data_IF_636590682275
#
_entry.id   IF_636590682275
#
_cell.length_a   1.000
_cell.length_b   1.000
_cell.length_c   1.000
_cell.angle_alpha   90.00
_cell.angle_beta   90.00
_cell.angle_gamma   90.00
#
_symmetry.space_group_name_H-M   'P 1'
#
loop_
_entity.id
_entity.type
_entity.pdbx_description
1 polymer ?
#
# COMPACT_ATOMS: atom_id res chain seq x y z
N UNK A 1 0.58 -9.40 -13.73
CA UNK A 1 -0.96 -9.01 -13.59
C UNK A 1 -1.12 -7.96 -15.22
N UNK A 2 -1.61 -8.50 -15.79
CA UNK A 2 -2.54 -7.74 -17.61
C UNK A 2 -2.71 -6.42 -16.72
N UNK A 3 -2.35 -5.20 -17.50
CA UNK A 3 -2.77 -3.83 -17.21
C UNK A 3 -4.33 -3.26 -17.45
N UNK A 4 -4.73 -4.05 -18.34
CA UNK A 4 -6.14 -4.14 -18.42
C UNK A 4 -7.16 -4.15 -17.07
N UNK A 5 -6.72 -5.66 -16.49
CA UNK A 5 -7.10 -5.33 -15.49
C UNK A 5 -7.11 -5.04 -14.11
N UNK A 6 -5.76 -4.02 -13.66
CA UNK A 6 -5.29 -3.57 -12.86
C UNK A 6 -6.30 -2.08 -12.91
N UNK A 7 -6.60 -1.69 -14.09
CA UNK A 7 -7.51 -0.76 -14.42
C UNK A 7 -8.55 -1.10 -14.22
N UNK A 8 -9.00 -1.69 -14.64
CA UNK A 8 -10.59 -2.51 -14.17
C UNK A 8 -10.81 -2.47 -12.98
N UNK A 9 -9.98 -2.57 -11.68
CA UNK A 9 -9.86 -2.79 -10.44
C UNK A 9 -10.40 -1.35 -9.95
N UNK A 10 -8.83 -0.74 -10.67
CA UNK A 10 -8.87 0.39 -9.85
C UNK A 10 -10.29 1.36 -10.21
N UNK A 11 -10.91 1.23 -11.30
CA UNK A 11 -11.92 1.87 -11.95
C UNK A 11 -13.23 1.26 -10.71
N UNK A 12 -13.15 -0.22 -10.51
CA UNK A 12 -14.64 -0.32 -9.73
C UNK A 12 -14.25 -0.11 -8.73
N UNK A 13 -12.97 0.54 -7.92
CA UNK A 13 -12.88 1.06 -6.29
C UNK A 13 -13.31 2.41 -6.77
N UNK A 14 -12.66 2.93 -7.73
CA UNK A 14 -13.12 4.34 -7.94
C UNK A 14 -14.52 5.22 -8.04
N UNK A 15 -15.42 4.05 -8.67
CA UNK A 15 -16.50 4.19 -8.49
C UNK A 15 -17.24 4.55 -6.87
N UNK A 16 -16.75 3.55 -6.29
CA UNK A 16 -17.47 3.25 -4.98
C UNK A 16 -16.70 4.73 -3.69
N UNK A 17 -15.60 4.93 -4.65
CA UNK A 17 -15.04 5.83 -3.69
C UNK A 17 -14.19 6.99 -4.89
N UNK A 18 -14.98 8.02 -5.11
CA UNK A 18 -15.13 8.85 -6.20
C UNK A 18 -13.56 9.98 -5.82
N UNK A 19 -13.94 10.28 -4.51
CA UNK A 19 -12.85 11.30 -4.20
C UNK A 19 -11.45 10.81 -3.88
N UNK A 20 -11.08 9.63 -4.20
CA UNK A 20 -9.56 9.07 -3.74
C UNK A 20 -8.79 9.51 -5.53
N UNK A 21 -7.17 9.66 -4.86
CA UNK A 21 -6.74 10.42 -5.34
C UNK A 21 -6.11 9.22 -6.69
N UNK A 22 -5.53 8.22 -5.87
CA UNK A 22 -5.00 7.20 -6.30
C UNK A 22 -5.21 5.64 -6.05
N UNK A 23 -4.94 4.54 -6.62
CA UNK A 23 -4.92 3.53 -6.32
C UNK A 23 -3.61 2.38 -6.50
N UNK A 24 -3.22 1.79 -5.64
CA UNK A 24 -2.39 0.56 -5.58
C UNK A 24 -2.51 -0.64 -5.32
N UNK A 25 -2.12 -1.57 -6.79
CA UNK A 25 -1.97 -2.84 -6.39
C UNK A 25 -1.42 -3.24 -6.27
N UNK A 26 -0.36 -4.39 -5.32
CA UNK A 26 0.44 -5.09 -4.88
C UNK A 26 0.16 -6.01 -4.31
N UNK A 27 1.86 -6.75 -3.44
CA UNK A 27 1.24 -7.97 -2.74
C UNK A 27 1.60 -9.29 -4.19
N UNK A 28 2.08 -10.10 -3.81
CA UNK A 28 1.33 -11.28 -4.62
C UNK A 28 0.92 -11.05 -6.35
N UNK A 29 -0.47 -10.81 -6.57
CA UNK A 29 -1.22 -10.56 -7.71
C UNK A 29 -0.47 -9.66 -8.66
N UNK A 30 0.29 -8.58 -7.89
CA UNK A 30 0.73 -7.55 -9.31
C UNK A 30 1.86 -8.33 -9.51
N UNK A 31 3.01 -8.93 -9.14
CA UNK A 31 4.11 -9.08 -9.27
C UNK A 31 3.60 -10.50 -10.15
N UNK A 32 2.90 -11.58 -10.64
CA UNK A 32 2.71 -12.49 -11.09
C UNK A 32 2.81 -13.79 -11.03
N UNK A 33 3.20 -13.91 -9.79
CA UNK A 33 3.64 -15.04 -8.78
C UNK A 33 2.65 -15.64 -8.49
N UNK A 34 1.48 -15.18 -8.43
CA UNK A 34 0.09 -15.61 -7.35
C UNK A 34 -0.32 -16.84 -8.13
N UNK A 35 -0.57 -17.34 -6.83
CA UNK A 35 -1.52 -18.49 -7.15
C UNK A 35 -2.73 -18.42 -7.59
N UNK A 36 -4.01 -18.74 -8.66
CA UNK A 36 -4.83 -18.04 -8.47
C UNK A 36 -5.80 -17.71 -7.37
N UNK A 37 -6.02 -18.86 -6.33
CA UNK A 37 -6.42 -18.00 -4.91
C UNK A 37 -6.26 -16.67 -3.65
N UNK A 38 -5.06 -16.60 -4.45
CA UNK A 38 -4.56 -15.60 -4.26
C UNK A 38 -5.66 -14.21 -3.54
N UNK A 39 -5.44 -13.09 -2.24
CA UNK A 39 -6.04 -12.03 -2.18
C UNK A 39 -5.85 -11.29 -3.16
N UNK A 40 -6.54 -10.28 -3.67
CA UNK A 40 -6.09 -9.20 -4.00
C UNK A 40 -5.97 -8.20 -2.95
N UNK A 41 -4.56 -7.90 -3.07
CA UNK A 41 -3.86 -6.78 -2.53
C UNK A 41 -4.03 -5.42 -2.68
N UNK A 42 -4.88 -4.49 -2.62
CA UNK A 42 -5.40 -3.04 -2.72
C UNK A 42 -5.00 -1.47 -1.54
N UNK A 43 -3.93 -0.87 -2.14
CA UNK A 43 -4.39 0.38 -1.28
C UNK A 43 -4.58 1.54 -2.20
N UNK A 44 -6.20 2.34 -1.14
CA UNK A 44 -6.37 3.80 -1.76
C UNK A 44 -5.53 4.93 -0.94
N UNK A 45 -5.32 5.97 -1.38
CA UNK A 45 -4.70 7.16 -1.63
C UNK A 45 -5.80 8.08 -1.58
N UNK A 46 -6.32 8.79 -0.71
CA UNK A 46 -7.11 10.38 -0.79
C UNK A 46 -6.71 11.10 -0.11
N UNK A 47 -7.30 12.12 0.35
CA UNK A 47 -7.44 13.33 0.98
C UNK A 47 -6.88 13.54 2.26
N UNK A 48 -7.78 12.57 3.00
CA UNK A 48 -7.87 12.03 4.43
C UNK A 48 -7.73 10.31 4.62
N UNK A 49 -7.97 10.23 5.57
CA UNK A 49 -7.89 9.28 6.37
C UNK A 49 -9.36 8.34 5.84
N UNK A 50 -9.55 6.57 5.56
CA UNK A 50 -10.89 6.21 5.06
C UNK A 50 -10.80 5.53 6.22
N UNK A 51 -12.21 5.69 6.88
CA UNK A 51 -13.09 5.04 8.04
C UNK A 51 -12.84 3.57 7.41
N UNK A 52 -12.76 2.37 8.37
CA UNK A 52 -12.65 1.26 8.19
C UNK A 52 -13.77 0.02 7.82
N UNK A 53 -15.27 0.99 8.18
CA UNK A 53 -16.25 0.78 7.70
C UNK A 53 -16.43 0.56 6.28
N UNK A 54 -16.12 2.05 5.47
CA UNK A 54 -16.08 2.39 4.77
C UNK A 54 -14.88 1.56 4.06
N UNK A 55 -14.09 1.08 4.21
CA UNK A 55 -12.97 -0.03 3.23
C UNK A 55 -13.63 -1.33 3.80
N UNK A 56 -14.47 -1.77 4.43
CA UNK A 56 -14.72 -3.13 4.31
C UNK A 56 -16.22 -2.93 3.25
N UNK A 57 -16.54 -2.25 3.62
CA UNK A 57 -17.84 -2.30 2.49
C UNK A 57 -17.08 -1.90 1.24
N UNK A 58 -16.55 -1.23 0.70
CA UNK A 58 -15.88 -1.34 -0.58
C UNK A 58 -15.42 -2.78 -0.59
N UNK A 59 -14.32 -2.92 0.12
CA UNK A 59 -13.82 -4.28 -0.15
C UNK A 59 -14.66 -5.56 -0.47
N UNK A 60 -15.72 -5.35 -0.14
CA UNK A 60 -16.69 -6.61 -0.29
C UNK A 60 -17.65 -6.10 -1.33
N UNK A 61 -18.21 -5.44 -1.79
CA UNK A 61 -18.31 -5.28 -2.87
C UNK A 61 -17.80 -4.98 -3.81
N UNK A 62 -16.74 -5.07 -4.27
CA UNK A 62 -15.42 -4.87 -5.01
C UNK A 62 -15.31 -6.63 -5.50
N UNK A 63 -15.04 -7.12 -4.07
CA UNK A 63 -14.68 -8.40 -4.21
C UNK A 63 -15.74 -9.25 -4.99
N UNK A 64 -17.36 -8.79 -4.54
CA UNK A 64 -18.39 -9.91 -5.29
C UNK A 64 -18.12 -8.91 -7.04
N UNK A 65 -18.05 -8.31 -7.08
CA UNK A 65 -17.64 -7.59 -8.64
C UNK A 65 -17.00 -8.24 -9.52
N UNK A 66 -15.94 -8.35 -8.74
CA UNK A 66 -14.79 -9.20 -9.41
C UNK A 66 -14.30 -10.63 -8.82
N UNK A 67 -15.69 -11.37 -8.32
CA UNK A 67 -15.69 -12.76 -8.02
C UNK A 67 -13.73 -13.65 -7.53
N UNK A 68 -13.43 -11.93 -6.96
CA UNK A 68 -11.98 -12.10 -5.73
C UNK A 68 -12.28 -11.75 -4.81
N UNK A 69 -11.03 -12.40 -3.37
CA UNK A 69 -11.14 -11.89 -2.78
C UNK A 69 -10.23 -10.61 -2.22
N UNK A 70 -10.66 -9.58 -1.82
CA UNK A 70 -9.68 -7.80 -1.86
C UNK A 70 -9.64 -7.77 -0.86
N UNK A 71 -8.54 -7.63 0.25
CA UNK A 71 -7.77 -6.65 0.84
C UNK A 71 -7.25 -5.49 0.74
N UNK A 72 -8.47 -4.67 0.89
CA UNK A 72 -8.31 -3.12 1.00
C UNK A 72 -8.01 -2.03 1.94
N UNK A 73 -6.79 -1.36 1.70
CA UNK A 73 -6.10 -0.58 2.79
C UNK A 73 -5.73 0.71 2.71
N UNK A 74 -6.15 1.92 3.76
CA UNK A 74 -5.84 3.31 3.34
C UNK A 74 -4.29 3.38 3.65
N UNK A 75 -3.73 3.98 2.46
CA UNK A 75 -2.21 4.16 2.37
C UNK A 75 -1.71 5.50 3.63
N UNK A 76 -2.64 6.29 3.83
CA UNK A 76 -2.38 6.63 5.33
C UNK A 76 -2.20 6.11 6.49
N UNK A 77 -3.18 5.39 6.46
CA UNK A 77 -2.77 4.40 8.39
C UNK A 77 -2.20 3.50 8.15
N UNK A 78 -1.52 2.63 7.16
CA UNK A 78 -0.76 1.42 7.11
C UNK A 78 1.02 2.11 7.69
N UNK A 79 1.31 1.04 8.08
CA UNK A 79 2.59 1.84 8.86
C UNK A 79 3.43 1.85 7.43
N UNK A 80 5.08 2.69 7.78
CA UNK A 80 5.66 3.19 7.21
C UNK A 80 6.26 2.23 6.29
N UNK A 81 7.06 0.81 6.90
CA UNK A 81 7.35 0.04 6.19
C UNK A 81 6.68 -0.48 4.69
N UNK A 82 5.34 -0.89 5.23
CA UNK A 82 4.34 -1.21 4.40
C UNK A 82 3.86 0.28 2.99
N UNK A 83 3.63 1.22 3.73
CA UNK A 83 3.54 2.38 3.26
C UNK A 83 4.63 2.38 1.37
N UNK A 84 6.08 2.06 2.44
CA UNK A 84 7.32 2.59 1.03
C UNK A 84 7.15 0.97 0.39
N UNK A 85 6.68 0.15 0.57
CA UNK A 85 6.86 -1.11 -0.39
C UNK A 85 5.52 -0.59 -1.08
N UNK A 86 4.28 -0.90 -0.48
CA UNK A 86 3.10 -0.68 -1.82
C UNK A 86 3.24 0.71 -3.14
N UNK A 87 4.08 1.86 -2.66
CA UNK A 87 4.45 2.80 -3.38
C UNK A 87 5.73 2.17 -4.50
N UNK A 88 6.80 1.78 -3.69
CA UNK A 88 7.81 1.25 -4.43
C UNK A 88 7.53 0.02 -5.63
N UNK A 89 6.90 -0.57 -5.21
CA UNK A 89 6.54 -2.11 -6.01
C UNK A 89 4.82 -1.94 -6.97
N UNK A 90 4.18 -1.44 -6.07
CA UNK A 90 2.59 -1.53 -6.47
C UNK A 90 2.51 -0.78 -7.89
N UNK A 91 1.23 -1.23 -8.85
CA UNK A 91 1.10 -0.65 -9.90
C UNK A 91 0.30 0.37 -9.61
N UNK A 92 0.38 1.26 -9.79
CA UNK A 92 -0.38 2.84 -9.44
C UNK A 92 -1.46 3.29 -10.28
N UNK A 93 -2.44 3.71 -10.15
CA UNK A 93 -3.61 4.11 -10.97
C UNK A 93 -4.08 5.41 -10.26
N UNK A 94 -3.88 6.79 -11.01
CA UNK A 94 -3.83 8.02 -10.62
C UNK A 94 -5.21 8.55 -11.02
N UNK A 95 -6.53 9.12 -10.15
CA UNK A 95 -7.52 9.55 -10.70
C UNK A 95 -7.63 10.92 -10.55
N UNK A 96 -6.98 11.91 -9.38
CA UNK A 96 -6.91 13.50 -9.47
C UNK A 96 -5.77 13.31 -8.63
N UNK A 97 -5.27 14.92 -8.60
CA UNK A 97 -4.34 15.59 -7.49
C UNK A 97 -3.16 14.72 -7.85
N UNK A 98 -2.62 14.59 -9.05
CA UNK A 98 -1.24 13.98 -9.19
C UNK A 98 -0.08 14.37 -8.42
N UNK A 99 -0.42 15.87 -8.32
CA UNK A 99 0.71 16.54 -7.69
C UNK A 99 0.89 16.44 -5.95
N UNK A 100 -0.27 15.90 -5.24
CA UNK A 100 -0.42 16.02 -4.14
C UNK A 100 0.07 14.32 -3.97
N UNK A 101 -0.49 13.38 -4.61
CA UNK A 101 0.10 12.19 -4.51
C UNK A 101 1.52 11.93 -4.98
N UNK A 102 2.37 12.66 -5.31
CA UNK A 102 3.63 12.68 -5.79
C UNK A 102 4.45 13.03 -4.40
N UNK A 103 3.86 14.10 -3.92
CA UNK A 103 4.34 14.44 -2.59
C UNK A 103 4.08 13.80 -1.66
N UNK A 104 3.08 13.02 -1.55
CA UNK A 104 2.88 12.30 -0.42
C UNK A 104 4.00 11.42 -0.48
N UNK A 105 3.92 10.41 -1.37
CA UNK A 105 4.80 9.61 -1.77
C UNK A 105 6.25 9.91 -1.64
N UNK A 106 6.73 11.01 -1.76
CA UNK A 106 8.06 11.43 -1.20
C UNK A 106 8.37 11.79 0.16
N UNK A 107 7.06 12.06 0.35
CA UNK A 107 7.23 11.80 2.04
C UNK A 107 6.94 10.35 2.81
N UNK A 108 6.37 9.28 2.14
CA UNK A 108 6.87 8.19 2.54
C UNK A 108 8.15 7.60 2.12
N UNK A 109 8.82 8.34 1.44
CA UNK A 109 10.09 7.62 1.20
C UNK A 109 10.90 8.16 1.57
N UNK A 110 11.18 9.82 2.08
CA UNK A 110 12.04 10.55 3.15
C UNK A 110 11.47 9.59 4.48
N UNK A 111 10.14 9.19 5.25
CA UNK A 111 9.91 8.67 6.34
C UNK A 111 10.75 7.30 6.52
N UNK A 112 10.59 6.47 5.13
CA UNK A 112 11.11 5.06 5.10
C UNK A 112 12.63 5.32 5.35
N UNK A 113 13.51 6.44 4.63
CA UNK A 113 14.79 6.49 4.66
C UNK A 113 15.05 6.72 6.12
N UNK A 114 14.40 7.86 6.42
CA UNK A 114 14.49 7.98 7.63
C UNK A 114 14.71 7.11 9.37
N UNK A 115 13.69 5.98 9.04
CA UNK A 115 13.09 5.08 9.82
C UNK A 115 14.83 3.75 9.15
N UNK A 116 15.16 3.71 8.60
CA UNK A 116 16.04 2.32 8.06
C UNK A 116 17.26 3.70 8.61
N UNK A 117 17.59 4.60 8.80
CA UNK A 117 19.09 5.21 9.53
C UNK A 117 18.63 4.75 10.79
N UNK A 118 17.30 5.60 11.72
CA UNK A 118 17.45 4.92 13.08
C UNK A 118 17.30 3.45 13.66
N UNK A 119 16.84 2.63 12.19
CA UNK A 119 17.40 1.31 12.67
C UNK A 119 18.64 0.73 12.65
N UNK A 120 19.05 0.84 11.71
CA UNK A 120 20.66 0.81 11.46
C UNK A 120 21.67 1.12 13.00
N UNK A 121 21.51 2.82 13.52
CA UNK A 121 22.06 3.45 14.83
C UNK A 121 21.55 2.15 15.80
N UNK A 122 20.43 1.73 16.29
CA UNK A 122 19.82 0.97 17.34
C UNK A 122 20.66 -0.91 16.83
N UNK A 123 20.42 -0.99 15.85
CA UNK A 123 21.51 -2.78 15.47
C UNK A 123 22.74 -2.34 15.56
N UNK A 124 23.68 -0.68 15.54
CA UNK A 124 24.84 -0.73 15.92
C UNK A 124 25.12 -0.99 17.15
N UNK A 125 24.42 -0.20 17.95
CA UNK A 125 24.34 0.06 19.38
C UNK A 125 24.30 -1.06 20.10
N UNK A 126 23.12 -1.90 19.48
CA UNK A 126 23.18 -3.59 19.96
C UNK A 126 24.19 -4.33 20.17
N UNK A 127 24.87 -4.34 18.77
CA UNK A 127 25.91 -5.39 18.47
C UNK A 127 26.88 -4.64 19.86
N UNK A 128 27.47 -3.49 19.87
CA UNK A 128 28.42 -3.24 20.66
C UNK A 128 27.69 -3.75 22.58
N UNK A 129 26.81 -3.10 22.61
CA UNK A 129 25.97 -4.09 24.20
C UNK A 129 26.09 -5.36 23.98
N UNK A 130 25.75 -6.20 22.76
CA UNK A 130 26.03 -7.80 22.95
C UNK A 130 27.20 -8.34 23.26
N UNK A 131 28.28 -7.51 22.48
CA UNK A 131 29.79 -7.76 22.49
C UNK A 131 30.08 -7.76 24.13
N UNK A 132 29.78 -7.21 24.66
CA UNK A 132 29.97 -6.93 25.93
C UNK A 132 29.50 -7.84 26.86
N UNK A 133 27.88 -8.12 26.78
CA UNK A 133 27.16 -8.77 27.55
C UNK A 133 26.89 -10.44 27.34
N UNK A 134 27.68 -10.27 26.63
CA UNK A 134 27.99 -12.16 25.28
C UNK A 134 29.30 -12.42 25.65
N UNK A 135 30.52 -12.02 26.65
CA UNK A 135 31.72 -12.09 27.31
C UNK A 135 31.10 -12.60 28.27
#
# INVERSE_FOLDING_TARGET
MDPSRITHIAQTIHNQLPDIWSIYVYGSQASNKALPESDLDVAVLGAEKISCLKLSETAQSTGISLQTQIDLVDLRSVPTDLQAQIVFKGKRTVFAEFNQVETFEDFIFSSYARLNEERRFILADIQQRGSIYAG
#
